data_IF_356228685054
#
_entry.id   IF_356228685054
#
_cell.length_a   1.000
_cell.length_b   1.000
_cell.length_c   1.000
_cell.angle_alpha   90.00
_cell.angle_beta   90.00
_cell.angle_gamma   90.00
#
_symmetry.space_group_name_H-M   'P 1'
#
loop_
_entity.id
_entity.type
_entity.pdbx_description
1 polymer ?
#
# COMPACT_ATOMS: atom_id res chain seq x y z
N UNK A 1 -11.01 -4.44 -6.15
CA UNK A 1 -10.01 -3.97 -6.65
C UNK A 1 -8.98 -3.85 -6.16
N UNK A 2 -9.27 -3.52 -4.45
CA UNK A 2 -8.39 -3.96 -3.27
C UNK A 2 -7.40 -4.97 -3.02
N UNK A 3 -8.15 -6.27 -3.18
CA UNK A 3 -7.54 -7.36 -3.29
C UNK A 3 -6.56 -7.44 -3.77
N UNK A 4 -6.38 -6.54 -5.21
CA UNK A 4 -5.36 -6.68 -6.31
C UNK A 4 -4.08 -6.52 -5.76
N UNK A 5 -3.46 -6.15 -4.52
CA UNK A 5 -2.89 -5.24 -4.36
C UNK A 5 -1.41 -6.08 -3.53
N UNK A 6 -2.70 -7.04 -2.92
CA UNK A 6 -2.06 -7.94 -1.68
C UNK A 6 -2.94 -9.25 -1.98
N UNK A 7 -2.92 -10.05 -3.06
CA UNK A 7 -3.55 -11.10 -4.03
C UNK A 7 -2.54 -12.33 -4.34
N UNK A 8 -1.14 -11.69 -3.88
CA UNK A 8 0.23 -12.47 -4.43
C UNK A 8 0.18 -12.86 -5.50
N UNK A 9 -0.85 -11.77 -6.99
CA UNK A 9 -0.56 -11.98 -8.59
C UNK A 9 0.23 -10.29 -9.05
N UNK A 10 1.31 -10.20 -9.42
CA UNK A 10 2.14 -9.61 -9.95
C UNK A 10 0.90 -8.86 -11.33
N UNK A 11 0.60 -9.53 -12.23
CA UNK A 11 -0.47 -9.65 -12.74
C UNK A 11 -1.89 -8.83 -12.87
N UNK A 12 -2.01 -8.66 -11.73
CA UNK A 12 -2.80 -7.30 -11.42
C UNK A 12 -2.52 -6.33 -10.77
N UNK A 13 -3.40 -5.04 -10.59
CA UNK A 13 -3.15 -4.41 -9.76
C UNK A 13 -4.13 -3.63 -9.60
N UNK A 14 -4.02 -2.84 -8.26
CA UNK A 14 -5.03 -1.77 -7.77
C UNK A 14 -5.52 -0.26 -8.69
N UNK A 15 -6.54 0.10 -8.97
CA UNK A 15 -6.68 0.85 -9.83
C UNK A 15 -8.15 1.67 -9.32
N UNK A 16 -7.36 3.05 -8.79
CA UNK A 16 -8.74 3.87 -7.92
C UNK A 16 -10.09 4.33 -8.96
N UNK A 17 -9.65 4.24 -10.21
CA UNK A 17 -10.40 4.34 -11.29
C UNK A 17 -11.69 3.35 -11.43
N UNK A 18 -10.98 2.35 -11.23
CA UNK A 18 -11.74 0.82 -11.97
C UNK A 18 -13.05 1.00 -10.85
N UNK A 19 -13.89 1.18 -11.60
CA UNK A 19 -15.34 0.73 -10.71
C UNK A 19 -15.34 -0.46 -10.53
N UNK A 20 -15.70 -0.79 -9.27
CA UNK A 20 -16.53 -2.10 -8.60
C UNK A 20 -17.07 -1.36 -7.89
N UNK A 21 -18.38 -2.46 -8.01
CA UNK A 21 -19.90 -2.45 -6.78
C UNK A 21 -18.91 -2.67 -5.89
N UNK A 22 -18.50 -1.50 -4.62
CA UNK A 22 -17.87 -2.17 -3.62
C UNK A 22 -18.87 -2.33 -2.74
N UNK A 23 -18.63 -3.52 -2.13
CA UNK A 23 -18.79 -3.90 -0.82
C UNK A 23 -17.54 -4.05 0.09
N UNK A 24 -17.75 -3.08 0.97
CA UNK A 24 -16.89 -3.03 2.12
C UNK A 24 -16.32 -4.04 2.73
N UNK A 25 -15.58 -4.94 2.20
CA UNK A 25 -15.22 -6.22 3.31
C UNK A 25 -14.28 -5.57 4.63
N UNK A 26 -14.53 -5.70 5.78
CA UNK A 26 -14.00 -5.44 6.50
C UNK A 26 -12.79 -5.76 6.65
N UNK A 27 -11.48 -6.32 6.06
CA UNK A 27 -10.31 -6.52 6.32
C UNK A 27 -9.37 -5.87 5.45
N UNK A 28 -9.79 -5.54 4.30
CA UNK A 28 -9.46 -4.45 3.50
C UNK A 28 -9.37 -2.62 3.47
N UNK A 29 -8.87 -1.98 3.90
CA UNK A 29 -8.37 -0.54 3.85
C UNK A 29 -8.52 0.45 2.55
N UNK A 30 -9.33 0.51 2.19
CA UNK A 30 -9.09 1.28 0.55
C UNK A 30 -10.02 2.29 0.93
N UNK A 31 -9.48 3.43 -0.14
CA UNK A 31 -10.35 4.75 0.61
C UNK A 31 -9.16 6.10 -0.68
N UNK A 32 -9.93 7.22 -0.61
CA UNK A 32 -9.63 8.44 -1.25
C UNK A 32 -9.08 9.53 -0.82
N UNK A 33 -8.01 10.34 -0.20
CA UNK A 33 -8.06 11.43 0.97
C UNK A 33 -8.32 12.33 0.16
N UNK A 34 -9.33 13.32 1.38
CA UNK A 34 -9.60 14.68 0.40
C UNK A 34 -10.21 14.92 -0.45
N UNK A 35 -11.05 15.62 0.01
CA UNK A 35 -12.30 16.41 -0.47
C UNK A 35 -13.39 15.76 -2.05
N UNK A 36 -13.08 14.21 -2.10
CA UNK A 36 -14.28 13.60 -3.28
C UNK A 36 -13.33 13.67 -4.43
N UNK A 37 -11.75 14.06 -4.74
CA UNK A 37 -11.58 14.02 -6.03
C UNK A 37 -10.18 12.96 -6.13
N UNK A 38 -9.80 12.63 -7.27
CA UNK A 38 -9.07 10.90 -7.07
C UNK A 38 -7.79 11.93 -7.28
N UNK A 39 -7.58 12.79 -6.71
CA UNK A 39 -6.16 13.81 -6.46
C UNK A 39 -5.37 12.56 -5.35
N UNK A 40 -5.71 11.99 -4.56
CA UNK A 40 -4.65 10.82 -3.90
C UNK A 40 -5.22 9.84 -3.81
N UNK A 41 -5.12 8.49 -3.87
CA UNK A 41 -6.01 6.72 -3.80
C UNK A 41 -5.17 6.10 -3.00
N UNK A 42 -5.55 5.68 -1.69
CA UNK A 42 -4.80 4.57 -0.99
C UNK A 42 -5.34 3.44 -0.59
N UNK A 43 -4.28 1.99 -0.59
CA UNK A 43 -5.28 0.60 -0.61
C UNK A 43 -4.21 0.33 0.80
N UNK A 44 -4.85 -1.02 1.78
CA UNK A 44 -3.98 -1.42 2.86
C UNK A 44 -4.20 -2.09 3.03
N UNK A 45 -3.86 -2.90 4.34
CA UNK A 45 -4.65 -3.81 5.06
C UNK A 45 -4.64 -3.89 6.50
N UNK A 46 -5.39 -4.41 7.13
CA UNK A 46 -5.61 -4.62 8.43
C UNK A 46 -4.87 -6.16 8.75
N UNK A 47 -3.81 -5.71 10.38
CA UNK A 47 -3.12 -7.10 11.05
C UNK A 47 -3.87 -7.07 11.98
N UNK A 48 -4.34 -8.40 12.57
CA UNK A 48 -5.28 -8.16 13.80
C UNK A 48 -4.34 -8.38 14.80
N UNK A 49 -3.28 -9.29 14.54
CA UNK A 49 -2.55 -9.47 15.65
C UNK A 49 -1.32 -8.68 15.62
N UNK A 50 -1.55 -7.32 15.03
CA UNK A 50 -0.12 -6.23 14.64
C UNK A 50 1.50 -7.15 14.15
N UNK A 51 1.83 -6.38 13.72
CA UNK A 51 3.69 -6.92 13.15
C UNK A 51 4.28 -6.00 13.58
N UNK A 52 5.59 -6.62 14.09
CA UNK A 52 6.83 -4.82 13.66
C UNK A 52 7.54 -5.32 12.75
N UNK A 53 7.32 -4.60 12.08
CA UNK A 53 7.36 -4.30 10.52
C UNK A 53 9.20 -4.57 10.36
N UNK A 54 9.67 -5.61 9.19
CA UNK A 54 11.11 -5.39 8.82
C UNK A 54 11.51 -4.99 7.72
N UNK A 55 10.19 -5.20 6.35
CA UNK A 55 10.23 -5.26 4.99
C UNK A 55 9.03 -5.00 4.41
N UNK A 56 9.51 -4.16 3.67
CA UNK A 56 7.67 -3.78 2.46
C UNK A 56 8.62 -4.36 1.40
N UNK A 57 7.77 -5.03 0.26
CA UNK A 57 8.31 -5.61 -0.79
C UNK A 57 7.10 -5.03 -1.58
N UNK A 58 7.02 -4.34 -2.92
CA UNK A 58 6.14 -4.27 -3.92
C UNK A 58 6.45 -4.07 -4.97
N UNK A 59 5.33 -4.02 -6.03
CA UNK A 59 5.05 -4.67 -7.41
C UNK A 59 4.77 -3.54 -8.55
N UNK A 60 5.51 -2.42 -9.05
CA UNK A 60 5.26 -1.45 -9.71
C UNK A 60 3.84 -1.69 -10.50
N UNK A 61 2.71 -1.79 -11.09
CA UNK A 61 2.02 -1.57 -12.75
C UNK A 61 2.86 -1.32 -13.52
N UNK A 62 3.24 -2.90 -14.11
CA UNK A 62 4.47 -2.97 -15.27
C UNK A 62 4.76 -2.07 -16.51
N UNK A 63 2.78 -1.62 -16.93
CA UNK A 63 2.81 -0.68 -17.96
C UNK A 63 3.10 0.43 -17.73
N UNK A 64 3.27 1.33 -16.27
CA UNK A 64 2.37 2.58 -15.77
C UNK A 64 3.28 2.75 -14.39
N UNK A 65 5.08 2.05 -14.38
CA UNK A 65 5.69 2.40 -13.42
C UNK A 65 5.86 3.75 -12.64
N UNK A 66 5.92 4.79 -13.71
CA UNK A 66 5.85 5.92 -12.71
C UNK A 66 4.77 6.67 -12.38
N UNK A 67 3.71 5.95 -12.33
CA UNK A 67 2.46 6.24 -11.38
C UNK A 67 2.78 6.07 -9.62
N UNK A 68 3.62 5.53 -9.56
CA UNK A 68 3.81 4.89 -8.54
C UNK A 68 5.04 6.53 -7.45
N UNK A 69 5.66 7.17 -8.69
CA UNK A 69 6.48 8.17 -7.76
C UNK A 69 6.02 9.30 -7.11
N UNK A 70 6.29 9.26 -5.63
CA UNK A 70 5.53 10.09 -4.78
C UNK A 70 4.92 9.84 -3.96
N UNK A 71 4.39 8.42 -4.32
CA UNK A 71 3.83 7.56 -3.31
C UNK A 71 4.43 6.98 -2.28
N UNK A 72 3.80 7.05 -1.68
CA UNK A 72 3.75 6.88 0.17
C UNK A 72 3.46 5.83 1.09
N UNK A 73 4.77 4.57 1.54
CA UNK A 73 4.40 3.28 2.51
C UNK A 73 3.87 4.04 3.67
N UNK A 74 2.86 4.14 4.48
CA UNK A 74 2.00 4.57 5.91
C UNK A 74 1.59 3.09 6.45
N UNK A 75 1.69 3.28 7.52
CA UNK A 75 1.59 2.39 9.02
C UNK A 75 1.13 2.96 10.38
N UNK A 76 0.08 2.25 10.56
CA UNK A 76 -0.57 3.23 11.77
C UNK A 76 -0.70 1.60 12.56
N UNK A 77 -1.14 2.13 14.18
CA UNK A 77 -1.31 1.50 15.64
C UNK A 77 -2.95 1.60 15.62
N UNK A 78 -3.55 2.47 14.90
CA UNK A 78 -4.86 2.94 15.94
C UNK A 78 -5.67 2.92 14.43
N UNK A 79 -5.04 2.99 12.98
CA UNK A 79 -6.02 3.32 11.77
C UNK A 79 -5.70 4.91 11.83
N UNK A 80 -6.00 5.66 12.78
CA UNK A 80 -6.45 7.16 12.32
C UNK A 80 -5.16 8.11 12.75
N UNK A 81 -3.99 7.82 13.08
CA UNK A 81 -2.81 8.43 12.90
C UNK A 81 -2.03 7.71 12.48
N UNK A 82 -1.54 8.04 11.50
CA UNK A 82 -0.31 7.30 10.02
C UNK A 82 0.97 7.88 10.36
N UNK A 83 2.51 7.13 10.11
CA UNK A 83 3.69 7.45 10.04
C UNK A 83 3.96 6.91 8.39
N UNK A 84 4.77 8.34 7.77
CA UNK A 84 5.61 7.75 7.03
C UNK A 84 6.65 6.72 7.20
N UNK A 85 6.74 5.76 6.40
CA UNK A 85 7.38 4.27 6.33
C UNK A 85 8.59 4.86 5.39
N UNK A 86 8.19 5.24 4.08
CA UNK A 86 8.78 5.13 2.88
C UNK A 86 8.20 5.97 2.04
N UNK A 87 9.38 7.08 0.93
CA UNK A 87 8.36 7.98 -0.07
C UNK A 87 9.27 7.14 -1.24
N UNK A 88 8.44 6.81 -2.63
CA UNK A 88 9.13 6.57 -3.76
C UNK A 88 9.79 7.39 -4.60
N UNK A 89 10.84 8.13 -4.35
CA UNK A 89 10.98 8.83 -4.80
C UNK A 89 11.72 8.49 -6.40
N UNK A 90 11.65 7.64 -7.01
CA UNK A 90 12.32 7.65 -8.19
C UNK A 90 11.52 6.36 -8.91
N UNK A 91 11.43 6.08 -10.23
CA UNK A 91 10.68 5.61 -11.23
C UNK A 91 11.65 4.16 -10.96
N UNK A 92 10.43 2.61 -10.91
CA UNK A 92 11.06 1.71 -10.60
C UNK A 92 11.15 1.41 -11.81
N UNK A 93 12.14 0.10 -12.03
CA UNK A 93 12.32 -0.64 -13.53
C UNK A 93 11.44 -1.33 -13.04
N UNK A 94 10.14 -1.93 -14.44
CA UNK A 94 9.19 -2.45 -14.25
C UNK A 94 9.61 -4.00 -14.24
N UNK A 95 9.31 -5.42 -14.12
CA UNK A 95 9.25 -6.70 -13.83
C UNK A 95 9.41 -7.25 -12.93
N UNK A 96 10.30 -6.15 -11.72
CA UNK A 96 10.75 -6.23 -10.57
C UNK A 96 9.68 -6.15 -9.22
N UNK A 97 10.06 -6.70 -8.13
CA UNK A 97 9.99 -6.39 -6.76
C UNK A 97 10.91 -5.29 -6.35
N UNK A 98 10.38 -4.27 -5.77
CA UNK A 98 11.07 -3.01 -5.25
C UNK A 98 11.15 -3.62 -3.61
N UNK A 99 11.80 -3.15 -2.83
CA UNK A 99 12.49 -3.45 -1.70
C UNK A 99 12.36 -2.09 -0.31
N UNK A 100 11.96 -2.56 0.22
CA UNK A 100 11.60 -1.18 1.56
C UNK A 100 12.59 -1.53 3.04
N UNK A 101 13.23 -1.24 3.38
CA UNK A 101 13.67 -1.90 4.98
C UNK A 101 13.16 -1.21 5.59
N UNK A 102 12.58 -1.55 6.97
CA UNK A 102 12.07 -1.00 7.91
C UNK A 102 12.96 -1.30 9.29
N UNK A 103 13.23 -0.14 9.27
CA UNK A 103 14.27 -0.15 10.96
C UNK A 103 13.20 0.59 12.18
N UNK A 104 12.11 -0.19 12.50
CA UNK A 104 11.81 0.45 13.41
C UNK A 104 11.01 -1.02 14.54
N UNK A 105 10.86 -0.68 15.78
CA UNK A 105 10.22 -1.71 16.43
C UNK A 105 9.27 -1.34 17.05
N UNK A 106 8.16 -0.48 16.22
CA UNK A 106 6.66 -0.41 17.13
C UNK A 106 6.00 -1.42 15.89
N UNK A 107 5.03 -1.70 16.98
CA UNK A 107 3.84 -2.85 16.57
C UNK A 107 2.71 -2.40 15.85
N UNK A 108 2.92 -2.41 14.86
CA UNK A 108 1.65 -1.93 13.63
C UNK A 108 0.46 -2.61 13.24
N UNK A 109 -1.00 -2.36 13.38
CA UNK A 109 -2.28 -3.14 12.96
C UNK A 109 -2.45 -2.35 11.58
N UNK A 110 -1.84 -1.43 11.47
CA UNK A 110 -2.25 -1.53 9.88
C UNK A 110 -1.33 -0.98 9.01
N UNK A 111 -1.17 -1.19 7.26
CA UNK A 111 0.03 -0.52 6.50
C UNK A 111 -1.04 -0.25 5.38
N UNK A 112 -0.64 0.81 5.11
CA UNK A 112 -1.07 1.49 3.75
C UNK A 112 -0.43 2.00 2.93
N UNK A 113 -0.46 1.88 1.20
CA UNK A 113 0.26 2.59 0.30
C UNK A 113 -0.33 3.94 -0.28
N UNK A 114 -0.13 5.19 0.03
CA UNK A 114 -0.94 6.18 -0.53
C UNK A 114 -0.07 6.23 -1.84
N UNK A 115 -0.79 6.44 -2.95
CA UNK A 115 -0.80 6.63 -4.30
C UNK A 115 -0.08 9.03 -4.68
N UNK A 116 0.40 8.91 -5.44
CA UNK A 116 0.81 10.28 -5.50
C UNK A 116 -0.49 11.08 -5.95
N UNK A 117 -0.56 11.79 -6.58
CA UNK A 117 -1.14 12.88 -7.06
C UNK A 117 -1.11 12.33 -8.68
N UNK A 118 -2.87 12.14 -9.29
CA UNK A 118 -2.36 11.53 -11.12
C UNK A 118 -1.79 10.00 -10.91
N UNK A 119 -1.40 9.54 -10.16
CA UNK A 119 -1.11 7.99 -9.67
C UNK A 119 -2.04 7.33 -9.66
N UNK A 120 -3.50 7.35 -9.77
CA UNK A 120 -4.67 6.55 -9.52
C UNK A 120 -4.48 5.32 -8.50
N UNK A 121 -3.66 5.50 -7.25
CA UNK A 121 -3.30 4.57 -6.46
C UNK A 121 -2.65 3.22 -7.09
N UNK A 122 -2.19 3.48 -8.15
CA UNK A 122 -1.43 2.33 -9.22
C UNK A 122 -0.19 1.35 -8.46
N UNK A 123 -0.77 0.34 -8.25
CA UNK A 123 0.33 -0.64 -7.65
C UNK A 123 -0.13 -2.04 -7.23
N UNK A 124 0.88 -2.95 -8.24
CA UNK A 124 0.27 -4.08 -8.91
C UNK A 124 0.40 -5.43 -7.93
N UNK A 125 1.54 -5.42 -6.56
CA UNK A 125 1.44 -5.89 -5.35
C UNK A 125 2.14 -5.18 -4.27
N UNK A 126 1.74 -5.58 -2.84
CA UNK A 126 2.35 -5.53 -1.84
C UNK A 126 2.47 -6.33 -0.78
N UNK A 127 3.35 -6.64 -0.51
CA UNK A 127 3.92 -7.77 0.73
C UNK A 127 4.86 -7.42 1.96
N UNK A 128 4.00 -7.44 2.92
CA UNK A 128 4.10 -6.98 4.37
C UNK A 128 5.06 -8.31 5.18
N UNK A 129 6.33 -7.50 5.61
CA UNK A 129 6.98 -8.76 6.00
C UNK A 129 7.71 -7.82 7.54
N UNK A 130 7.90 -9.37 8.73
CA UNK A 130 8.31 -9.03 9.72
C UNK A 130 7.98 -9.78 11.15
N UNK A 131 8.16 -9.53 12.19
CA UNK A 131 7.97 -10.41 13.50
C UNK A 131 6.27 -10.06 13.96
N UNK A 132 5.63 -11.47 14.60
CA UNK A 132 4.56 -10.97 15.16
C UNK A 132 5.17 -10.55 16.42
N UNK A 133 4.74 -9.97 16.94
CA UNK A 133 5.04 -9.05 18.24
C UNK A 133 5.21 -10.34 19.69
N UNK A 134 5.51 -9.27 20.70
CA UNK A 134 5.74 -10.55 22.06
C UNK A 134 4.71 -10.92 22.63
N UNK A 135 4.47 -11.95 23.13
CA UNK A 135 2.90 -12.35 23.19
C UNK A 135 3.36 -12.07 24.66
#
# INVERSE_FOLDING_TARGET
VAPKAFDQNVDTFYDSDEKLEFENTEEMNVGIPGDGTFETAYVGAKIDSGVVLTQIRWFPRKDQTGRAVGGIFQASTDGETWVDLATIDEQPVGGDFVFVDINDSTVYNYVRYVGPTEGFGNIAEIEIWGTKPAA
#
